data_IF_414254928721
#
_entry.id   IF_414254928721
#
_cell.length_a   1.000
_cell.length_b   1.000
_cell.length_c   1.000
_cell.angle_alpha   90.00
_cell.angle_beta   90.00
_cell.angle_gamma   90.00
#
_symmetry.space_group_name_H-M   'P 1'
#
loop_
_entity.id
_entity.type
_entity.pdbx_description
1 polymer ?
#
# COMPACT_ATOMS: atom_id res chain seq x y z
N UNK A 1 -29.07 46.56 -28.19
CA UNK A 1 -29.47 45.75 -29.15
C UNK A 1 -29.90 44.90 -27.95
N UNK A 2 -30.97 44.75 -27.62
CA UNK A 2 -31.55 44.33 -26.55
C UNK A 2 -31.87 42.60 -26.73
N UNK A 3 -30.66 41.60 -26.33
CA UNK A 3 -30.92 39.71 -26.56
C UNK A 3 -32.03 39.56 -25.89
N UNK A 4 -33.15 39.01 -26.46
CA UNK A 4 -34.45 38.55 -26.07
C UNK A 4 -34.60 37.44 -25.24
N UNK A 5 -35.25 37.98 -24.12
CA UNK A 5 -34.92 36.57 -22.98
C UNK A 5 -34.36 35.47 -22.87
N UNK A 6 -35.26 34.86 -23.81
CA UNK A 6 -35.15 33.51 -24.67
C UNK A 6 -33.37 32.90 -25.08
N UNK A 7 -32.93 34.20 -25.65
CA UNK A 7 -31.59 34.05 -25.92
C UNK A 7 -30.56 33.95 -25.22
N UNK A 8 -30.76 35.05 -23.78
CA UNK A 8 -29.97 34.66 -23.14
C UNK A 8 -29.83 33.74 -22.15
N UNK A 9 -30.95 33.34 -21.89
CA UNK A 9 -31.30 31.98 -20.72
C UNK A 9 -30.46 30.62 -21.80
N UNK A 10 -30.59 30.86 -23.17
CA UNK A 10 -29.81 29.78 -23.93
C UNK A 10 -28.30 30.04 -23.97
N UNK A 11 -27.83 31.08 -24.11
CA UNK A 11 -25.93 31.62 -23.80
C UNK A 11 -25.51 30.96 -22.64
N UNK A 12 -27.05 31.56 -21.52
CA UNK A 12 -26.39 31.20 -20.13
C UNK A 12 -26.52 29.55 -19.98
N UNK A 13 -27.33 28.90 -20.15
CA UNK A 13 -27.22 27.45 -20.13
C UNK A 13 -26.16 26.44 -20.87
N UNK A 14 -25.94 27.23 -22.09
CA UNK A 14 -24.63 26.52 -22.96
C UNK A 14 -23.02 26.83 -21.90
N UNK A 15 -23.50 28.06 -21.25
CA UNK A 15 -22.03 28.21 -20.37
C UNK A 15 -22.03 27.48 -19.16
N UNK A 16 -22.63 27.80 -18.43
CA UNK A 16 -23.16 26.47 -17.48
C UNK A 16 -22.34 25.03 -18.21
N UNK A 17 -23.29 24.43 -18.85
CA UNK A 17 -23.39 23.44 -19.68
C UNK A 17 -21.27 23.04 -19.73
N UNK A 18 -20.82 24.53 -20.18
CA UNK A 18 -19.64 23.92 -20.57
C UNK A 18 -18.16 24.10 -19.48
N UNK A 19 -18.96 24.84 -18.46
CA UNK A 19 -18.46 24.81 -16.89
C UNK A 19 -18.12 23.71 -16.18
N UNK A 20 -19.88 23.18 -16.09
CA UNK A 20 -19.93 22.20 -15.84
C UNK A 20 -19.19 20.34 -16.23
N UNK A 21 -19.26 20.99 -17.84
CA UNK A 21 -18.16 19.40 -18.57
C UNK A 21 -16.45 19.38 -17.76
N UNK A 22 -16.28 20.89 -18.30
CA UNK A 22 -15.00 21.21 -17.76
C UNK A 22 -14.31 20.69 -16.40
N UNK A 23 -15.20 21.16 -15.05
CA UNK A 23 -15.45 20.69 -13.97
C UNK A 23 -15.47 18.88 -14.09
N UNK A 24 -16.09 18.30 -14.65
CA UNK A 24 -16.42 17.23 -14.49
C UNK A 24 -15.28 16.47 -15.45
N UNK A 25 -14.53 16.87 -16.59
CA UNK A 25 -13.15 16.14 -16.98
C UNK A 25 -12.25 16.55 -16.15
N UNK A 26 -11.77 17.59 -15.81
CA UNK A 26 -10.61 17.81 -14.59
C UNK A 26 -10.74 16.86 -13.48
N UNK A 27 -12.32 16.98 -12.89
CA UNK A 27 -12.09 16.08 -11.70
C UNK A 27 -12.41 14.18 -11.96
N UNK A 28 -13.58 13.94 -13.32
CA UNK A 28 -13.13 12.75 -13.10
C UNK A 28 -12.70 12.15 -14.16
N UNK A 29 -11.64 12.89 -15.04
CA UNK A 29 -11.45 12.46 -16.79
C UNK A 29 -12.23 12.02 -17.35
N UNK A 30 -11.76 11.71 -18.68
CA UNK A 30 -12.68 10.95 -20.12
C UNK A 30 -12.78 9.83 -19.65
N UNK A 31 -14.51 8.99 -19.87
CA UNK A 31 -14.65 7.75 -19.57
C UNK A 31 -14.49 6.92 -20.51
N UNK A 32 -14.02 7.40 -22.10
CA UNK A 32 -13.82 6.55 -23.11
C UNK A 32 -11.88 6.42 -22.39
N UNK A 33 -11.52 7.33 -22.52
CA UNK A 33 -10.03 7.34 -22.14
C UNK A 33 -9.62 6.30 -20.21
N UNK A 34 -10.69 5.99 -19.83
CA UNK A 34 -10.62 4.99 -18.39
C UNK A 34 -11.01 3.81 -19.39
N UNK A 35 -11.51 3.46 -20.34
CA UNK A 35 -11.73 2.23 -20.88
C UNK A 35 -10.78 2.12 -21.38
N UNK A 36 -10.37 2.95 -22.60
CA UNK A 36 -8.84 2.45 -23.64
C UNK A 36 -7.67 2.40 -22.47
N UNK A 37 -7.08 3.33 -21.78
CA UNK A 37 -6.15 2.72 -21.02
C UNK A 37 -6.24 1.70 -19.64
N UNK A 38 -7.54 1.43 -19.39
CA UNK A 38 -7.78 0.59 -18.33
C UNK A 38 -7.27 -0.94 -19.10
N UNK A 39 -7.62 -1.08 -20.11
CA UNK A 39 -7.77 -2.41 -21.23
C UNK A 39 -6.00 -2.82 -21.66
N UNK A 40 -5.50 -1.14 -21.54
CA UNK A 40 -3.92 -1.47 -22.37
C UNK A 40 -3.05 -1.90 -20.89
N UNK A 41 -3.23 -1.05 -19.87
CA UNK A 41 -2.74 -1.52 -18.60
C UNK A 41 -3.23 -3.13 -18.34
N UNK A 42 -4.07 -3.75 -19.15
CA UNK A 42 -4.71 -5.22 -18.79
C UNK A 42 -4.30 -6.14 -19.48
N UNK A 43 -3.54 -5.42 -20.36
CA UNK A 43 -2.86 -5.70 -21.89
C UNK A 43 -1.30 -6.28 -21.42
N UNK A 44 -0.71 -4.74 -20.81
CA UNK A 44 0.62 -4.90 -20.19
C UNK A 44 0.96 -5.46 -19.46
N UNK A 45 -0.16 -6.08 -18.27
CA UNK A 45 0.21 -7.02 -17.11
C UNK A 45 0.17 -8.19 -17.66
N UNK A 46 -0.71 -8.82 -18.52
CA UNK A 46 -0.77 -10.09 -19.07
C UNK A 46 0.26 -10.92 -19.79
N UNK A 47 0.83 -9.72 -20.55
CA UNK A 47 2.01 -9.58 -21.42
C UNK A 47 3.30 -9.91 -20.80
N UNK A 48 3.58 -9.01 -19.49
CA UNK A 48 4.35 -9.11 -18.80
C UNK A 48 4.86 -10.21 -17.46
N UNK A 49 3.72 -10.65 -17.29
CA UNK A 49 3.55 -12.14 -16.29
C UNK A 49 3.00 -13.19 -16.29
N UNK A 50 2.44 -12.93 -17.76
CA UNK A 50 2.25 -14.12 -18.86
C UNK A 50 0.98 -14.99 -17.69
N UNK A 51 0.30 -13.85 -17.54
CA UNK A 51 -1.23 -14.70 -16.31
C UNK A 51 -1.79 -13.59 -16.62
N UNK A 52 -3.16 -14.49 -16.34
CA UNK A 52 -4.40 -13.74 -16.86
C UNK A 52 -4.88 -12.80 -15.44
N UNK A 53 -5.50 -11.70 -15.51
CA UNK A 53 -6.16 -10.64 -14.82
C UNK A 53 -7.10 -10.16 -15.12
N UNK A 54 -8.16 -9.87 -14.11
CA UNK A 54 -9.24 -9.32 -14.03
C UNK A 54 -9.03 -7.87 -13.44
N UNK A 55 -9.71 -6.78 -14.39
CA UNK A 55 -10.10 -5.57 -13.90
C UNK A 55 -11.26 -5.40 -12.56
N UNK A 56 -11.15 -4.85 -11.86
CA UNK A 56 -12.04 -4.46 -10.55
C UNK A 56 -12.94 -3.18 -10.78
N UNK A 57 -11.77 -2.02 -10.93
CA UNK A 57 -12.45 -0.61 -11.08
C UNK A 57 -11.43 0.06 -12.21
N UNK A 58 -11.94 1.25 -13.04
CA UNK A 58 -11.20 1.96 -13.80
C UNK A 58 -11.32 3.09 -13.31
N UNK A 59 -10.29 3.99 -13.13
CA UNK A 59 -10.32 5.08 -12.73
C UNK A 59 -9.15 6.18 -13.27
N UNK A 60 -9.56 7.18 -12.47
CA UNK A 60 -9.00 8.62 -13.01
C UNK A 60 -8.82 9.60 -11.86
N UNK A 61 -7.16 9.71 -11.48
CA UNK A 61 -6.19 10.53 -10.58
C UNK A 61 -6.35 12.28 -11.32
N UNK A 62 -7.18 12.69 -10.62
CA UNK A 62 -6.71 14.49 -11.00
C UNK A 62 -5.81 15.20 -10.58
N UNK A 63 -5.33 14.22 -9.52
CA UNK A 63 -3.89 15.20 -8.81
C UNK A 63 -2.31 14.65 -10.08
N UNK A 64 -2.47 13.79 -10.85
CA UNK A 64 -1.32 13.33 -11.39
C UNK A 64 -1.85 13.76 -13.29
N UNK A 65 -3.27 13.54 -12.86
CA UNK A 65 -4.12 13.56 -14.46
C UNK A 65 -4.03 12.33 -14.72
N UNK A 66 -3.74 11.28 -14.37
CA UNK A 66 -3.57 9.60 -14.84
C UNK A 66 -4.92 8.46 -14.68
N UNK A 67 -4.87 8.31 -15.40
CA UNK A 67 -6.03 6.83 -15.77
C UNK A 67 -4.75 5.50 -15.48
N UNK A 68 -5.77 4.80 -14.62
CA UNK A 68 -5.39 3.66 -13.96
C UNK A 68 -6.65 2.54 -13.55
N UNK A 69 -5.91 1.38 -13.36
CA UNK A 69 -7.47 0.44 -12.86
C UNK A 69 -6.72 -0.74 -11.64
N UNK A 70 -7.67 -0.60 -10.98
CA UNK A 70 -7.54 -1.75 -9.98
C UNK A 70 -7.88 -3.15 -10.53
N UNK A 71 -7.01 -4.21 -10.45
CA UNK A 71 -6.96 -5.58 -10.52
C UNK A 71 -6.27 -6.47 -9.64
N UNK A 72 -6.73 -8.28 -10.41
CA UNK A 72 -6.73 -9.00 -9.41
C UNK A 72 -6.45 -10.22 -10.67
N UNK A 73 -5.41 -11.39 -10.03
CA UNK A 73 -4.98 -12.28 -10.64
C UNK A 73 -6.33 -13.11 -10.89
N UNK A 74 -6.73 -13.65 -12.36
CA UNK A 74 -7.81 -14.89 -12.41
C UNK A 74 -7.25 -15.83 -11.64
N UNK A 75 -6.49 -16.44 -11.18
CA UNK A 75 -5.64 -17.61 -10.10
C UNK A 75 -6.13 -16.84 -8.39
N UNK A 76 -5.69 -15.74 -8.08
CA UNK A 76 -5.60 -15.50 -6.75
C UNK A 76 -6.59 -13.90 -6.56
N UNK A 77 -7.72 -14.38 -6.71
CA UNK A 77 -8.86 -13.01 -6.30
C UNK A 77 -8.46 -12.56 -4.99
N UNK A 78 -8.09 -12.58 -3.90
CA UNK A 78 -7.18 -11.88 -2.59
C UNK A 78 -6.44 -11.01 -2.67
N UNK A 79 -5.49 -11.31 -4.11
CA UNK A 79 -4.19 -9.92 -4.52
C UNK A 79 -5.20 -8.56 -5.02
N UNK A 80 -5.32 -7.66 -4.63
CA UNK A 80 -5.78 -6.64 -5.41
C UNK A 80 -4.70 -5.58 -5.07
N UNK A 81 -4.39 -4.83 -6.73
CA UNK A 81 -3.22 -3.87 -6.94
C UNK A 81 -3.78 -3.17 -8.16
N UNK A 82 -3.01 -1.42 -7.95
CA UNK A 82 -3.15 -0.77 -9.07
C UNK A 82 -1.81 -0.92 -10.17
N UNK A 83 -2.64 -0.37 -11.59
CA UNK A 83 -1.43 -0.28 -12.51
C UNK A 83 -2.21 0.30 -13.34
N UNK A 84 -1.55 1.58 -14.42
CA UNK A 84 -1.68 2.26 -15.17
C UNK A 84 -0.59 2.97 -16.04
N UNK A 85 -1.81 3.92 -16.47
CA UNK A 85 -0.60 5.07 -17.33
C UNK A 85 0.99 5.89 -16.16
N UNK A 86 1.82 5.72 -17.22
CA UNK A 86 3.29 5.80 -16.23
C UNK A 86 3.15 7.73 -16.61
N UNK A 87 4.13 8.53 -15.93
CA UNK A 87 4.47 9.37 -16.39
C UNK A 87 5.02 10.01 -17.77
N UNK A 88 5.49 8.87 -18.63
CA UNK A 88 5.59 9.09 -19.68
C UNK A 88 4.85 8.62 -20.95
N UNK A 89 4.50 8.86 -22.08
CA UNK A 89 3.51 8.10 -22.99
C UNK A 89 4.29 6.63 -23.40
N UNK A 90 3.00 5.72 -23.38
CA UNK A 90 3.19 4.51 -23.18
C UNK A 90 3.53 3.73 -22.74
N UNK A 91 3.92 3.66 -21.60
CA UNK A 91 4.75 3.49 -20.07
C UNK A 91 4.01 3.61 -19.26
N UNK A 92 3.94 2.09 -18.86
CA UNK A 92 2.83 1.44 -17.82
C UNK A 92 3.68 1.23 -16.35
N UNK A 93 2.80 1.52 -15.41
CA UNK A 93 3.08 1.07 -13.67
C UNK A 93 2.27 -0.06 -13.60
N UNK A 94 2.95 -0.84 -12.45
CA UNK A 94 2.40 -1.58 -11.84
C UNK A 94 2.52 -1.78 -10.54
N UNK A 95 2.05 -2.45 -9.31
CA UNK A 95 2.22 -2.67 -8.11
C UNK A 95 1.93 -3.98 -7.81
N UNK A 96 1.99 -5.39 -8.87
CA UNK A 96 1.77 -6.65 -8.70
C UNK A 96 3.03 -6.92 -7.82
N UNK A 97 4.23 -7.04 -7.87
CA UNK A 97 5.03 -7.27 -7.46
C UNK A 97 5.02 -7.41 -5.76
N UNK A 98 4.77 -5.69 -5.58
CA UNK A 98 4.19 -5.76 -4.00
C UNK A 98 3.36 -6.14 -3.15
N UNK A 99 2.11 -6.51 -4.33
CA UNK A 99 1.21 -6.84 -3.69
C UNK A 99 0.99 -8.64 -3.24
N UNK A 100 1.88 -8.98 -4.53
CA UNK A 100 2.73 -10.49 -3.87
C UNK A 100 3.51 -10.66 -2.78
N UNK A 101 4.43 -10.03 -2.77
CA UNK A 101 4.98 -9.30 -1.23
C UNK A 101 4.61 -9.51 -0.30
N UNK A 102 3.62 -8.53 -0.02
CA UNK A 102 2.41 -7.81 1.25
C UNK A 102 1.99 -9.68 1.36
N UNK A 103 1.36 -10.12 0.18
CA UNK A 103 0.49 -11.64 0.45
C UNK A 103 1.61 -12.56 1.35
N UNK A 104 3.17 -12.51 0.42
CA UNK A 104 3.75 -13.57 0.91
C UNK A 104 4.26 -12.96 2.71
N UNK A 105 4.31 -12.67 2.84
CA UNK A 105 4.59 -11.67 4.28
C UNK A 105 3.84 -11.81 5.43
N UNK A 106 2.73 -11.63 4.79
CA UNK A 106 1.58 -11.87 5.70
C UNK A 106 1.23 -13.26 6.30
N UNK A 107 0.95 -14.41 4.90
CA UNK A 107 1.09 -15.67 5.46
C UNK A 107 2.32 -15.88 6.34
N UNK A 108 3.63 -15.54 6.37
CA UNK A 108 4.88 -15.66 6.94
C UNK A 108 4.87 -15.08 8.44
N UNK A 109 4.13 -13.94 8.73
CA UNK A 109 4.04 -13.67 9.96
C UNK A 109 2.90 -13.43 10.89
N UNK A 110 1.85 -14.08 10.51
CA UNK A 110 0.64 -13.60 10.52
C UNK A 110 0.15 -14.61 12.36
N UNK A 111 0.36 -15.58 12.29
CA UNK A 111 0.73 -16.60 12.78
C UNK A 111 1.27 -15.89 14.40
N UNK A 112 2.69 -15.86 13.99
CA UNK A 112 3.68 -15.54 15.04
C UNK A 112 2.92 -14.13 15.54
N UNK A 113 2.66 -13.21 14.96
CA UNK A 113 2.44 -11.63 15.14
C UNK A 113 0.57 -12.14 16.26
N UNK A 114 -0.28 -12.99 15.77
CA UNK A 114 -0.63 -13.60 16.83
C UNK A 114 -0.73 -14.15 17.96
N UNK A 115 0.00 -14.81 18.09
CA UNK A 115 0.47 -15.87 19.32
C UNK A 115 1.15 -14.98 19.79
N UNK A 116 2.57 -13.94 19.73
CA UNK A 116 2.74 -12.76 20.60
C UNK A 116 1.77 -11.88 21.37
N UNK A 117 1.15 -11.71 20.29
CA UNK A 117 -0.35 -10.20 20.47
C UNK A 117 -1.49 -10.57 20.14
N UNK A 118 -1.87 -11.45 21.32
CA UNK A 118 -3.41 -12.16 21.25
C UNK A 118 -4.24 -10.86 21.08
N UNK A 119 -4.06 -9.84 21.89
CA UNK A 119 -5.30 -8.66 21.92
C UNK A 119 -4.73 -7.88 20.88
N UNK A 120 -4.39 -7.91 19.53
CA UNK A 120 -4.28 -6.93 18.40
C UNK A 120 -5.21 -6.51 18.07
N UNK A 121 -5.82 -5.21 18.01
CA UNK A 121 -6.85 -3.99 17.34
C UNK A 121 -6.10 -3.54 15.56
N UNK A 122 -4.83 -4.15 15.74
CA UNK A 122 -5.07 -4.22 14.01
C UNK A 122 -3.23 -4.53 13.79
N UNK A 123 -3.24 -5.77 12.87
CA UNK A 123 -1.96 -6.03 12.13
C UNK A 123 -2.44 -6.18 10.52
N UNK A 124 -0.90 -5.32 10.05
CA UNK A 124 -0.79 -4.94 8.51
C UNK A 124 0.65 -5.42 8.34
N UNK A 125 1.00 -5.66 6.64
CA UNK A 125 1.59 -5.99 5.80
C UNK A 125 1.95 -5.21 5.25
N UNK A 126 2.72 -4.00 4.92
CA UNK A 126 3.02 -3.44 3.62
C UNK A 126 4.56 -3.43 2.62
N UNK A 127 4.45 -3.23 2.03
CA UNK A 127 5.78 -3.41 1.21
C UNK A 127 5.66 -1.56 0.63
N UNK A 128 6.86 -1.44 0.11
CA UNK A 128 7.15 0.06 -0.66
C UNK A 128 6.36 -0.11 -2.06
N UNK A 129 6.13 0.69 -2.33
CA UNK A 129 5.24 1.11 -4.08
C UNK A 129 6.07 1.72 -4.78
N UNK A 130 6.31 0.97 -5.96
CA UNK A 130 7.25 1.05 -6.99
C UNK A 130 8.81 0.66 -6.97
N UNK A 131 8.54 -0.23 -5.80
CA UNK A 131 10.19 -0.84 -5.38
C UNK A 131 10.13 -2.19 -6.48
N UNK A 132 8.86 -2.60 -6.93
CA UNK A 132 8.84 -3.61 -7.70
C UNK A 132 9.13 -2.99 -9.67
N UNK A 133 9.18 -2.38 -9.61
CA UNK A 133 9.95 -2.28 -11.29
C UNK A 133 11.07 -2.04 -10.84
N UNK A 134 12.11 -2.02 -10.14
CA UNK A 134 13.71 -2.09 -9.68
C UNK A 134 14.51 -3.36 -9.38
N UNK A 135 13.27 -4.27 -8.93
CA UNK A 135 14.15 -5.28 -8.58
C UNK A 135 12.88 -6.81 -9.17
N UNK A 136 12.33 -6.19 -10.31
CA UNK A 136 11.75 -7.89 -10.81
C UNK A 136 12.09 -7.02 -12.10
N UNK A 137 12.83 -7.43 -12.91
CA UNK A 137 13.43 -7.74 -14.46
C UNK A 137 12.38 -8.54 -15.05
N UNK A 138 12.15 -9.91 -14.56
CA UNK A 138 11.70 -11.12 -15.49
C UNK A 138 9.76 -10.90 -14.37
N UNK A 139 9.58 -11.97 -15.55
CA UNK A 139 8.00 -12.92 -15.66
C UNK A 139 7.94 -13.04 -14.43
N UNK A 140 8.84 -14.17 -13.82
CA UNK A 140 8.41 -14.57 -12.59
C UNK A 140 9.08 -13.26 -10.79
N UNK A 141 7.72 -13.39 -10.66
CA UNK A 141 8.11 -12.16 -9.73
C UNK A 141 9.08 -13.04 -8.69
N UNK A 142 10.37 -12.89 -7.80
CA UNK A 142 11.21 -13.28 -6.66
C UNK A 142 10.42 -13.41 -5.25
N UNK A 143 10.38 -14.67 -4.38
CA UNK A 143 9.90 -14.32 -3.33
C UNK A 143 10.49 -12.98 -2.55
N UNK A 144 9.71 -12.11 -1.18
CA UNK A 144 10.42 -10.80 -1.12
C UNK A 144 11.59 -11.12 -0.56
N UNK A 145 11.74 -12.18 0.11
CA UNK A 145 13.20 -12.01 0.82
C UNK A 145 14.35 -12.09 -0.35
N UNK A 146 14.06 -12.98 -1.25
CA UNK A 146 15.00 -13.05 -2.50
C UNK A 146 15.13 -11.68 -3.22
N UNK A 147 14.46 -11.43 -3.32
CA UNK A 147 13.86 -10.12 -3.92
C UNK A 147 14.94 -8.93 -3.60
N UNK A 148 15.27 -8.57 -1.68
CA UNK A 148 15.47 -7.96 -1.04
C UNK A 148 14.40 -6.82 -0.82
N UNK A 149 13.44 -6.87 -1.33
CA UNK A 149 11.65 -6.27 -0.97
C UNK A 149 11.87 -5.51 0.03
N UNK A 150 11.43 -4.53 0.62
CA UNK A 150 11.31 -3.93 1.92
C UNK A 150 9.90 -4.31 2.06
N UNK A 151 9.40 -4.89 3.41
CA UNK A 151 8.83 -5.24 4.40
C UNK A 151 8.67 -4.24 4.99
N UNK A 152 7.11 -3.86 5.60
CA UNK A 152 6.96 -3.50 6.51
C UNK A 152 5.82 -4.33 7.41
N UNK A 153 5.89 -4.11 9.04
CA UNK A 153 5.18 -5.01 10.02
C UNK A 153 4.59 -4.29 11.24
N UNK A 154 3.31 -3.78 10.78
CA UNK A 154 2.63 -2.57 11.65
C UNK A 154 1.90 -4.00 12.45
N UNK A 155 2.07 -3.61 13.51
CA UNK A 155 1.22 -4.27 14.75
C UNK A 155 0.24 -2.97 15.94
N UNK A 156 -0.66 -2.91 15.86
CA UNK A 156 -1.31 -1.77 16.68
C UNK A 156 -2.37 -2.60 17.77
N UNK A 157 -2.08 -2.42 19.15
CA UNK A 157 -2.64 -2.80 20.41
C UNK A 157 -3.36 -1.51 21.00
N UNK A 158 -4.29 -2.12 21.62
CA UNK A 158 -5.14 -1.26 22.03
C UNK A 158 -5.00 -0.92 23.66
N UNK A 159 -4.06 -1.57 24.27
CA UNK A 159 -3.86 -1.62 25.85
C UNK A 159 -2.75 -0.42 25.45
N UNK A 160 -2.55 0.09 26.91
CA UNK A 160 -1.98 0.82 27.56
C UNK A 160 -0.27 0.15 27.23
N UNK A 161 0.44 0.76 27.10
CA UNK A 161 2.27 0.16 27.03
C UNK A 161 2.36 0.25 29.31
N UNK A 162 2.71 -1.14 29.38
CA UNK A 162 3.65 -1.49 30.71
C UNK A 162 4.77 -1.55 30.52
N UNK A 163 5.99 -1.16 30.81
CA UNK A 163 7.20 -1.04 30.55
C UNK A 163 7.55 -2.32 31.59
N UNK A 164 7.69 -3.56 30.97
CA UNK A 164 7.91 -4.91 31.96
C UNK A 164 8.60 -5.96 30.96
N UNK A 165 9.36 -6.76 31.75
CA UNK A 165 10.49 -7.70 31.19
C UNK A 165 9.15 -8.69 29.75
N UNK A 166 7.84 -8.78 30.48
CA UNK A 166 6.61 -9.66 29.38
C UNK A 166 6.86 -8.50 28.23
N UNK A 167 6.48 -7.56 28.23
CA UNK A 167 6.30 -6.37 26.92
C UNK A 167 7.35 -6.63 25.92
N UNK A 168 8.55 -6.56 26.40
CA UNK A 168 9.99 -6.83 25.64
C UNK A 168 9.98 -7.91 25.54
N UNK A 169 9.83 -9.49 26.33
CA UNK A 169 10.48 -10.48 25.54
C UNK A 169 9.15 -11.05 24.32
N UNK A 170 8.09 -10.29 24.38
CA UNK A 170 7.41 -10.43 23.09
C UNK A 170 7.96 -9.65 22.24
N UNK A 171 8.02 -8.32 22.23
CA UNK A 171 8.98 -8.20 20.80
C UNK A 171 10.16 -8.67 20.50
N UNK A 172 11.03 -9.08 21.77
CA UNK A 172 11.98 -9.91 21.44
C UNK A 172 11.42 -11.14 20.43
N UNK A 173 10.60 -11.47 21.15
CA UNK A 173 10.21 -12.76 20.24
C UNK A 173 10.03 -12.78 18.70
N UNK A 174 9.42 -11.79 18.35
CA UNK A 174 8.72 -11.10 17.47
C UNK A 174 10.08 -10.72 16.24
N UNK A 175 10.88 -10.22 17.09
CA UNK A 175 12.21 -9.77 16.29
C UNK A 175 13.34 -10.73 16.10
N UNK A 176 13.09 -11.71 16.89
CA UNK A 176 13.92 -13.26 16.71
C UNK A 176 13.35 -14.09 15.19
N UNK A 177 12.10 -13.94 15.31
CA UNK A 177 11.63 -14.63 14.26
C UNK A 177 11.67 -14.06 12.74
N UNK A 178 11.46 -12.26 12.69
CA UNK A 178 12.03 -11.88 11.86
C UNK A 178 13.12 -12.15 11.06
N UNK A 179 14.41 -11.92 12.10
CA UNK A 179 15.75 -12.08 11.88
C UNK A 179 16.04 -13.42 11.13
N UNK A 180 15.75 -14.30 11.52
CA UNK A 180 15.93 -15.83 11.10
C UNK A 180 15.50 -15.74 9.64
N UNK A 181 14.43 -15.25 8.93
CA UNK A 181 14.05 -14.78 7.56
C UNK A 181 14.92 -14.49 6.70
N UNK A 182 15.71 -13.40 7.53
CA UNK A 182 16.83 -12.56 6.36
C UNK A 182 16.02 -11.85 5.45
N UNK A 183 15.06 -10.75 5.48
CA UNK A 183 14.67 -10.33 4.78
C UNK A 183 14.93 -8.57 5.49
N UNK A 184 14.84 -8.03 4.15
CA UNK A 184 14.75 -6.56 4.44
C UNK A 184 13.21 -5.82 5.08
N UNK A 185 13.10 -6.26 6.28
CA UNK A 185 11.94 -6.13 7.27
C UNK A 185 12.45 -4.76 8.31
N UNK A 186 10.90 -4.32 8.69
CA UNK A 186 11.28 -3.37 9.50
C UNK A 186 9.43 -3.41 10.41
N UNK A 187 9.73 -3.37 11.73
CA UNK A 187 8.82 -3.83 12.66
C UNK A 187 8.51 -2.70 13.16
N UNK A 188 6.99 -2.37 13.28
CA UNK A 188 6.94 -0.70 13.89
C UNK A 188 5.22 -1.59 14.95
N UNK A 189 5.63 -1.38 16.00
CA UNK A 189 5.03 -1.85 17.33
C UNK A 189 4.24 -0.50 17.73
N UNK A 190 3.04 -0.25 17.84
CA UNK A 190 2.20 0.61 19.08
C UNK A 190 1.69 0.40 20.10
N UNK A 191 1.07 1.00 20.75
CA UNK A 191 0.39 0.56 22.24
C UNK A 191 -0.82 2.15 21.76
N UNK A 192 -1.52 1.69 21.32
CA UNK A 192 -2.56 3.04 21.24
C UNK A 192 -3.68 3.08 21.87
N UNK A 193 -4.11 3.12 23.77
CA UNK A 193 -5.12 2.99 23.56
C UNK A 193 -6.30 3.71 23.50
N UNK A 194 -6.10 4.65 22.50
CA UNK A 194 -7.31 5.89 22.60
C UNK A 194 -6.64 6.47 21.04
N UNK A 195 -7.76 5.94 19.99
CA UNK A 195 -7.62 6.33 18.55
C UNK A 195 -7.33 7.60 17.99
N UNK A 196 -8.17 8.35 18.98
CA UNK A 196 -8.08 9.74 19.14
C UNK A 196 -7.47 10.89 19.65
N UNK A 197 -6.28 10.11 20.43
CA UNK A 197 -5.27 10.92 21.30
C UNK A 197 -4.42 10.52 21.11
N UNK A 198 -2.96 10.84 20.25
CA UNK A 198 -1.67 10.53 20.17
C UNK A 198 -0.97 10.50 21.46
N UNK A 199 -1.36 11.43 22.57
CA UNK A 199 -1.08 11.71 23.49
C UNK A 199 -0.63 10.40 24.57
N UNK A 200 -1.14 9.23 24.59
CA UNK A 200 -0.82 8.16 25.10
C UNK A 200 -0.49 6.85 24.45
N UNK A 201 -0.10 7.12 23.01
CA UNK A 201 0.67 6.37 22.50
C UNK A 201 2.37 5.96 22.41
N UNK A 202 2.56 4.86 22.81
CA UNK A 202 4.08 4.51 22.69
C UNK A 202 3.86 3.76 21.76
N UNK A 203 5.31 4.13 20.85
CA UNK A 203 5.78 3.48 19.45
C UNK A 203 6.73 2.77 19.71
N UNK A 204 7.16 1.82 19.48
CA UNK A 204 8.56 0.95 18.97
C UNK A 204 8.85 0.59 17.34
N UNK A 205 10.21 0.90 16.95
CA UNK A 205 10.29 1.01 15.51
C UNK A 205 11.79 0.37 15.90
N UNK A 206 11.75 -1.16 14.98
CA UNK A 206 13.12 -1.34 14.76
C UNK A 206 13.44 -1.74 12.92
N UNK A 207 14.22 -0.60 12.31
CA UNK A 207 14.85 -1.18 11.21
C UNK A 207 15.61 -2.43 11.22
N UNK A 208 15.14 -2.91 10.05
CA UNK A 208 16.20 -4.05 9.52
C UNK A 208 17.43 -4.38 9.97
N UNK A 209 18.64 -3.18 10.06
CA UNK A 209 20.01 -2.84 10.86
C UNK A 209 20.13 -3.38 12.46
N UNK A 210 19.00 -2.53 12.98
CA UNK A 210 18.43 -2.80 14.94
C UNK A 210 18.12 -4.23 14.73
N UNK A 211 17.42 -5.19 13.95
CA UNK A 211 16.91 -6.37 14.49
C UNK A 211 17.95 -7.01 14.54
N UNK A 212 19.09 -7.25 13.25
CA UNK A 212 19.99 -7.84 13.46
C UNK A 212 21.56 -7.73 15.12
N UNK A 213 21.36 -6.72 15.03
CA UNK A 213 22.13 -6.37 16.19
C UNK A 213 21.66 -6.97 17.66
N UNK A 214 19.41 -6.78 17.88
CA UNK A 214 19.21 -6.78 18.76
C UNK A 214 19.23 -8.86 19.53
N UNK A 215 19.69 -8.87 20.76
CA UNK A 215 19.88 -10.60 21.00
C UNK A 215 19.36 -10.66 22.26
N UNK A 216 18.96 -9.37 23.03
CA UNK A 216 18.82 -9.77 24.74
C UNK A 216 17.23 -8.60 24.67
N UNK A 217 16.75 -8.54 25.92
CA UNK A 217 15.55 -7.73 26.77
C UNK A 217 16.17 -6.49 26.20
N UNK A 218 17.77 -6.42 26.86
CA UNK A 218 17.63 -5.08 27.15
C UNK A 218 18.64 -4.47 25.84
N UNK A 219 18.91 -4.82 24.72
CA UNK A 219 18.55 -4.33 23.49
C UNK A 219 17.07 -3.87 22.89
N UNK A 220 16.51 -4.81 23.45
CA UNK A 220 15.03 -3.91 23.01
C UNK A 220 14.46 -2.78 23.38
N UNK A 221 14.55 -2.64 25.00
CA UNK A 221 14.36 -1.48 25.44
C UNK A 221 15.43 -0.01 24.62
N UNK A 222 16.78 -0.83 24.69
CA UNK A 222 17.48 0.16 23.74
C UNK A 222 17.36 0.56 22.64
N UNK A 223 17.34 -0.22 21.46
CA UNK A 223 17.17 -0.07 20.13
C UNK A 223 15.19 0.30 19.99
N UNK A 224 14.24 0.03 21.12
CA UNK A 224 12.87 0.27 20.58
C UNK A 224 12.47 1.60 20.60
N UNK A 225 13.21 2.58 21.85
CA UNK A 225 12.96 3.28 22.37
C UNK A 225 13.09 4.73 21.26
N UNK A 226 12.43 5.14 20.49
CA UNK A 226 12.92 6.08 19.81
C UNK A 226 11.34 7.29 20.62
N UNK A 227 11.83 7.93 21.06
CA UNK A 227 10.57 8.99 21.50
C UNK A 227 10.96 10.31 20.48
N UNK A 228 10.38 10.61 19.09
CA UNK A 228 10.07 12.16 18.97
C UNK A 228 9.65 12.69 19.84
#
# INVERSE_FOLDING_TARGET
MSMSIKKFFVVVSIVLFGVFLFFYITFAGLPWKKWFIGNEALAYLENKYKEEFVIEDRYYNFKDAKYSITAHPLKNPSISFNAGEAGIKNEYFDYYPEAIWTMQAEGDFKDIVKETFPNLRRYNVNTVFGEGDKLVYQTKIPDYITAKAFVDILVILPDKFVESNAEYKKMLSLINFVREKDGNIHIFIAYEPNEDYASDTVYFTFSNAEIHKIKTIEDVEKYGTNLE
#
